data_IF_319300821943
#
_entry.id   IF_319300821943
#
_cell.length_a   1.000
_cell.length_b   1.000
_cell.length_c   1.000
_cell.angle_alpha   90.00
_cell.angle_beta   90.00
_cell.angle_gamma   90.00
#
_symmetry.space_group_name_H-M   'P 1'
#
loop_
_entity.id
_entity.type
_entity.pdbx_description
1 polymer ?
#
# COMPACT_ATOMS: atom_id res chain seq x y z
N UNK A 1 -18.15 -11.31 7.98
CA UNK A 1 -16.78 -12.58 7.76
C UNK A 1 -15.89 -11.81 6.90
N UNK A 2 -15.97 -11.56 5.80
CA UNK A 2 -14.71 -11.02 4.98
C UNK A 2 -14.82 -9.44 5.53
N UNK A 3 -15.39 -8.40 5.93
CA UNK A 3 -15.14 -7.20 6.72
C UNK A 3 -13.96 -7.80 7.59
N UNK A 4 -13.86 -8.65 8.69
CA UNK A 4 -13.03 -8.88 9.53
C UNK A 4 -12.05 -9.61 9.05
N UNK A 5 -11.64 -10.37 7.99
CA UNK A 5 -10.73 -10.65 7.88
C UNK A 5 -9.85 -9.73 7.12
N UNK A 6 -10.84 -8.41 6.33
CA UNK A 6 -9.64 -6.99 5.45
C UNK A 6 -8.92 -6.45 6.75
N UNK A 7 -9.99 -6.73 8.01
CA UNK A 7 -9.69 -5.09 9.24
C UNK A 7 -8.37 -5.74 10.06
N UNK A 8 -8.15 -7.67 9.90
CA UNK A 8 -7.18 -7.65 10.56
C UNK A 8 -6.09 -8.06 9.35
N UNK A 9 -6.02 -7.62 8.32
CA UNK A 9 -5.25 -7.91 7.59
C UNK A 9 -5.15 -9.16 7.00
N UNK A 10 -6.24 -9.85 7.03
CA UNK A 10 -5.87 -11.49 6.57
C UNK A 10 -6.59 -11.31 4.45
N UNK A 11 -5.44 -10.86 3.85
CA UNK A 11 -6.63 -9.83 2.46
C UNK A 11 -6.92 -10.76 1.44
N UNK A 12 -5.70 -12.28 1.96
CA UNK A 12 -5.44 -13.57 1.07
C UNK A 12 -6.82 -14.33 1.35
N UNK A 13 -7.18 -14.26 2.53
CA UNK A 13 -8.31 -15.51 2.82
C UNK A 13 -9.51 -14.77 2.51
N UNK A 14 -9.52 -13.34 2.71
CA UNK A 14 -10.89 -12.40 2.49
C UNK A 14 -10.93 -12.62 0.73
N UNK A 15 -9.97 -12.79 0.13
CA UNK A 15 -10.01 -12.36 -1.53
C UNK A 15 -10.71 -14.01 -1.97
N UNK A 16 -10.46 -15.11 -1.14
CA UNK A 16 -10.97 -16.74 -1.67
C UNK A 16 -12.24 -16.26 -1.07
N UNK A 17 -12.87 -15.98 -0.11
CA UNK A 17 -14.27 -15.57 -0.06
C UNK A 17 -14.78 -14.60 -1.14
N UNK A 18 -14.03 -13.58 -1.27
CA UNK A 18 -15.09 -12.51 -2.28
C UNK A 18 -14.90 -12.96 -3.60
N UNK A 19 -14.22 -13.96 -3.91
CA UNK A 19 -13.37 -14.24 -5.46
C UNK A 19 -12.53 -13.60 -6.06
N UNK A 20 -12.26 -12.81 -5.52
CA UNK A 20 -10.76 -11.51 -6.26
C UNK A 20 -10.21 -11.31 -4.95
N UNK A 21 -8.99 -10.59 -4.91
CA UNK A 21 -8.61 -9.64 -4.02
C UNK A 21 -9.05 -8.41 -3.99
N UNK A 22 -9.17 -7.98 -2.77
CA UNK A 22 -9.67 -6.30 -1.89
C UNK A 22 -9.08 -5.38 -2.75
N UNK A 23 -10.13 -4.36 -3.04
CA UNK A 23 -9.81 -3.14 -4.22
C UNK A 23 -9.92 -2.16 -2.80
N UNK A 24 -8.99 -1.00 -2.87
CA UNK A 24 -9.58 0.36 -2.50
C UNK A 24 -8.90 1.10 -3.63
N UNK A 25 -9.67 2.17 -3.79
CA UNK A 25 -8.95 3.33 -4.76
C UNK A 25 -9.51 4.60 -4.31
N UNK A 26 -8.51 5.84 -4.52
CA UNK A 26 -8.70 6.99 -4.72
C UNK A 26 -7.91 7.92 -5.58
N UNK A 27 -7.66 9.13 -4.81
CA UNK A 27 -6.82 10.01 -5.63
C UNK A 27 -5.68 10.23 -5.00
N UNK A 28 -4.34 10.58 -5.80
CA UNK A 28 -2.57 10.20 -5.67
C UNK A 28 -2.71 11.70 -5.45
N UNK A 29 -2.05 11.88 -3.92
CA UNK A 29 -2.06 13.35 -3.13
C UNK A 29 -0.74 13.41 -2.83
N UNK A 30 -0.18 14.69 -2.61
CA UNK A 30 1.15 14.89 -2.25
C UNK A 30 1.24 14.57 -0.88
N UNK A 31 2.26 13.96 -0.08
CA UNK A 31 2.21 13.43 1.26
C UNK A 31 3.55 13.35 1.54
N UNK A 32 4.25 12.08 2.86
CA UNK A 32 5.64 13.21 3.25
C UNK A 32 6.27 12.43 1.83
N UNK A 33 7.51 13.29 1.59
CA UNK A 33 8.34 12.72 0.50
C UNK A 33 9.50 11.92 0.79
N UNK A 34 9.55 12.02 1.78
CA UNK A 34 10.48 11.07 2.59
C UNK A 34 11.21 9.62 1.81
N UNK A 35 10.15 8.87 1.14
CA UNK A 35 10.57 7.59 0.35
C UNK A 35 11.16 8.26 -0.45
N UNK A 36 11.30 9.68 -0.99
CA UNK A 36 11.38 10.02 -2.28
C UNK A 36 13.12 10.77 -2.01
N UNK A 37 13.25 11.02 -0.57
CA UNK A 37 14.75 10.99 -0.64
C UNK A 37 15.74 10.37 -0.33
N UNK A 38 15.24 8.86 0.10
CA UNK A 38 15.92 7.83 0.42
C UNK A 38 15.71 6.57 -1.38
N UNK A 39 15.20 7.46 -2.35
CA UNK A 39 15.19 6.48 -3.25
C UNK A 39 13.89 5.51 -3.57
N UNK A 40 12.94 5.86 -2.84
CA UNK A 40 11.72 5.26 -2.98
C UNK A 40 10.61 5.71 -2.44
N UNK A 41 10.47 6.54 -4.01
CA UNK A 41 9.36 7.37 -3.92
C UNK A 41 8.00 6.81 -3.99
N UNK A 42 7.09 7.51 -3.06
CA UNK A 42 5.42 6.84 -3.15
C UNK A 42 4.38 7.73 -3.64
N UNK A 43 3.19 6.83 -3.58
CA UNK A 43 2.19 7.92 -4.03
C UNK A 43 1.33 7.57 -2.40
N UNK A 44 0.99 8.53 -1.90
CA UNK A 44 -0.20 8.82 -0.80
C UNK A 44 -1.22 8.79 -1.73
N UNK A 45 -2.45 7.62 -1.32
CA UNK A 45 -3.76 7.54 -1.49
C UNK A 45 -4.69 8.37 -0.65
N UNK A 46 -5.54 9.14 -1.27
CA UNK A 46 -6.53 9.69 -0.44
C UNK A 46 -7.67 9.08 -1.29
N UNK A 47 -8.27 8.15 0.30
CA UNK A 47 -9.40 7.66 -0.20
C UNK A 47 -10.48 7.79 0.90
N UNK A 48 -11.62 7.76 0.64
CA UNK A 48 -12.85 7.80 1.12
C UNK A 48 -12.73 7.50 2.61
N UNK A 49 -13.23 7.97 3.81
CA UNK A 49 -13.39 8.06 5.10
C UNK A 49 -14.50 6.69 5.05
N UNK A 50 -15.38 6.25 4.69
CA UNK A 50 -16.19 5.41 4.37
C UNK A 50 -15.59 3.83 4.24
N UNK A 51 -14.25 4.49 3.62
CA UNK A 51 -13.73 2.85 2.54
C UNK A 51 -13.07 1.63 3.78
N UNK A 52 -13.62 0.94 4.11
CA UNK A 52 -12.62 -0.65 4.85
C UNK A 52 -11.53 -0.65 4.23
N UNK A 53 -10.68 -0.35 5.41
CA UNK A 53 -8.79 -0.54 5.17
C UNK A 53 -8.01 -1.57 5.34
N UNK A 54 -7.58 -2.38 5.53
CA UNK A 54 -6.93 -3.58 5.77
C UNK A 54 -5.87 -3.09 6.63
N UNK A 55 -5.50 -3.81 7.92
CA UNK A 55 -5.10 -3.51 9.01
C UNK A 55 -3.67 -3.13 8.84
N UNK A 56 -3.04 -2.39 10.06
CA UNK A 56 -1.46 -1.60 9.12
C UNK A 56 -0.25 -3.04 9.13
N UNK A 57 0.66 -2.89 7.84
CA UNK A 57 1.32 -3.52 7.52
C UNK A 57 1.78 -3.34 6.23
N UNK A 58 2.61 -3.79 5.89
CA UNK A 58 3.30 -4.24 4.34
C UNK A 58 2.85 -4.73 3.25
N UNK A 59 1.86 -5.00 2.50
CA UNK A 59 1.44 -5.48 1.33
C UNK A 59 1.52 -5.76 -0.08
N UNK A 60 1.88 -6.80 -0.38
CA UNK A 60 2.02 -6.74 -2.07
C UNK A 60 0.85 -6.64 -2.91
N UNK A 61 0.49 -5.59 -3.96
CA UNK A 61 -0.41 -5.36 -3.98
C UNK A 61 -0.70 -5.07 -6.09
N UNK A 62 -1.26 -5.32 -6.54
CA UNK A 62 -1.39 -4.79 -7.66
C UNK A 62 -1.92 -3.26 -8.01
N UNK A 63 -1.18 -2.42 -9.01
CA UNK A 63 -1.48 -0.96 -8.73
C UNK A 63 -2.32 -0.56 -10.12
N UNK A 64 -3.20 -0.39 -10.60
CA UNK A 64 -4.12 -0.06 -11.71
C UNK A 64 -3.74 1.78 -12.32
N UNK A 65 -3.82 2.71 -12.96
CA UNK A 65 -3.23 3.29 -13.60
C UNK A 65 -4.31 3.30 -14.70
N UNK A 66 -5.48 3.69 -14.94
CA UNK A 66 -6.35 3.45 -16.28
C UNK A 66 -6.34 1.96 -16.67
N UNK A 67 -5.72 1.64 -17.95
CA UNK A 67 -4.82 0.69 -18.10
C UNK A 67 -3.81 -0.18 -17.72
N UNK A 68 -3.50 0.44 -17.78
CA UNK A 68 -1.86 0.10 -16.67
C UNK A 68 -1.81 -0.31 -15.53
N UNK A 69 -0.92 -1.72 -15.55
CA UNK A 69 -0.81 -2.29 -13.83
C UNK A 69 0.26 -2.87 -13.67
N UNK A 70 0.62 -2.68 -12.15
CA UNK A 70 2.04 -1.98 -11.93
C UNK A 70 1.92 -2.84 -10.67
N UNK A 71 3.47 -3.51 -10.31
CA UNK A 71 3.54 -4.33 -9.02
C UNK A 71 4.13 -2.94 -8.35
N UNK A 72 3.42 -3.74 -7.09
CA UNK A 72 3.21 -2.14 -5.85
C UNK A 72 3.59 -2.93 -4.54
N UNK A 73 4.41 -2.07 -3.93
CA UNK A 73 4.56 -2.39 -1.93
C UNK A 73 3.76 -1.40 -1.68
N UNK A 74 2.87 -1.81 -0.56
CA UNK A 74 1.88 -1.01 -0.04
C UNK A 74 1.84 -0.93 1.24
N UNK A 75 2.50 0.35 2.02
CA UNK A 75 2.39 0.69 3.40
C UNK A 75 1.27 1.07 4.23
N UNK A 76 0.34 0.19 4.70
CA UNK A 76 -0.37 0.64 5.31
C UNK A 76 -0.08 1.30 6.83
N UNK A 77 -0.18 2.60 7.32
CA UNK A 77 0.62 2.45 8.53
C UNK A 77 -0.33 3.85 9.64
N UNK A 78 -0.47 3.39 10.42
CA UNK A 78 -1.01 4.28 11.69
C UNK A 78 -0.73 6.08 12.32
N UNK A 79 -1.79 6.81 11.45
CA UNK A 79 -1.90 8.74 11.53
C UNK A 79 -1.32 8.67 13.05
N UNK A 80 -0.23 8.94 13.94
CA UNK A 80 -0.54 9.26 15.36
C UNK A 80 -1.22 10.69 15.10
N UNK A 81 -1.16 11.29 14.27
CA UNK A 81 -1.47 13.19 14.20
C UNK A 81 -3.18 12.83 13.61
N UNK A 82 -3.98 13.06 14.73
CA UNK A 82 -4.92 13.16 13.98
C UNK A 82 -6.04 14.22 14.65
N UNK A 83 -7.12 14.38 13.72
CA UNK A 83 -8.09 15.11 13.86
C UNK A 83 -9.71 14.52 13.74
N UNK A 84 -10.98 14.89 14.41
CA UNK A 84 -11.72 14.59 14.20
C UNK A 84 -12.45 13.77 12.78
N UNK A 85 -12.16 14.82 11.84
CA UNK A 85 -12.34 14.70 10.44
C UNK A 85 -11.72 13.83 9.74
N UNK A 86 -10.39 13.33 9.79
CA UNK A 86 -9.26 12.92 9.18
C UNK A 86 -9.36 11.36 9.49
N UNK A 87 -8.51 10.75 8.09
CA UNK A 87 -8.48 9.45 8.46
C UNK A 87 -7.63 8.80 9.30
N UNK A 88 -7.46 7.84 10.02
CA UNK A 88 -6.30 7.40 10.83
C UNK A 88 -5.73 6.53 10.43
N UNK A 89 -5.57 5.79 9.29
CA UNK A 89 -4.72 4.96 8.88
C UNK A 89 -4.28 5.93 7.71
N UNK A 90 -2.56 5.58 6.75
CA UNK A 90 -2.38 6.30 5.97
C UNK A 90 -2.21 4.96 4.84
N UNK A 91 -2.06 5.50 3.39
CA UNK A 91 -1.75 4.63 2.35
C UNK A 91 -1.01 5.04 1.26
N UNK A 92 0.05 4.19 1.30
CA UNK A 92 1.39 4.96 0.31
C UNK A 92 1.55 3.74 -0.39
N UNK A 93 1.84 3.72 -1.82
CA UNK A 93 2.30 2.68 -2.66
C UNK A 93 3.36 3.26 -3.50
N UNK A 94 4.43 2.21 -3.30
CA UNK A 94 5.43 2.23 -4.34
C UNK A 94 5.42 0.85 -5.49
N UNK A 95 5.78 1.97 -6.13
CA UNK A 95 5.33 1.09 -7.56
C UNK A 95 6.36 1.18 -7.99
N UNK A 96 6.44 -0.56 -8.25
CA UNK A 96 8.07 -1.04 -9.16
C UNK A 96 7.95 -1.00 -10.75
N UNK A 97 9.36 -0.55 -10.77
CA UNK A 97 9.76 0.40 -11.91
C UNK A 97 9.17 1.41 -12.57
N UNK A 98 8.60 2.26 -11.93
CA UNK A 98 7.87 3.55 -12.14
C UNK A 98 8.11 4.58 -11.78
N UNK A 99 8.27 5.63 -12.96
CA UNK A 99 9.21 6.94 -12.04
C UNK A 99 8.32 8.12 -12.84
N UNK A 100 7.12 8.18 -12.89
CA UNK A 100 6.45 9.04 -13.68
C UNK A 100 5.92 9.67 -12.27
N UNK A 101 5.49 11.33 -12.47
CA UNK A 101 4.61 11.94 -11.47
C UNK A 101 3.11 11.66 -11.92
N UNK A 102 2.46 11.07 -10.52
CA UNK A 102 0.86 10.47 -10.88
C UNK A 102 0.04 11.38 -10.14
N UNK A 103 0.27 12.44 -9.34
CA UNK A 103 -0.23 13.34 -8.42
C UNK A 103 -1.88 13.72 -9.25
N UNK A 104 -3.09 13.39 -8.10
CA UNK A 104 -3.99 13.62 -8.96
C UNK A 104 -4.66 12.65 -9.89
N UNK A 105 -4.09 12.24 -10.12
CA UNK A 105 -4.51 10.81 -10.63
C UNK A 105 -5.21 9.66 -10.08
N UNK A 106 -6.28 8.99 -10.61
CA UNK A 106 -7.02 8.04 -10.00
C UNK A 106 -6.40 6.55 -9.56
N UNK A 107 -5.50 5.88 -8.82
CA UNK A 107 -4.75 4.83 -8.36
C UNK A 107 -6.17 3.94 -7.63
N UNK A 108 -6.01 2.53 -8.45
CA UNK A 108 -6.90 1.38 -7.65
C UNK A 108 -5.51 0.39 -7.49
N UNK A 109 -5.38 -0.15 -5.82
CA UNK A 109 -4.98 -1.07 -5.48
C UNK A 109 -5.76 -1.77 -4.98
N UNK A 110 -5.26 -3.35 -5.50
CA UNK A 110 -5.51 -5.02 -5.37
C UNK A 110 -4.78 -5.85 -4.23
N UNK A 111 -5.04 -6.01 -3.47
CA UNK A 111 -4.53 -6.43 -2.29
C UNK A 111 -4.67 -8.01 -2.00
N UNK A 112 -2.99 -8.36 -2.61
CA UNK A 112 -2.91 -9.47 -2.97
C UNK A 112 -2.71 -11.02 -1.74
N UNK A 113 -1.35 -10.11 -0.69
CA UNK A 113 -0.92 -10.83 0.34
C UNK A 113 -0.37 -9.70 1.33
N UNK A 114 -0.49 -10.38 2.23
CA UNK A 114 0.39 -9.23 3.68
C UNK A 114 1.35 -9.92 3.68
N UNK A 115 2.87 -8.54 3.92
CA UNK A 115 3.88 -9.52 4.02
C UNK A 115 4.19 -8.99 5.36
N UNK A 116 4.24 -8.56 6.06
CA UNK A 116 4.85 -8.37 7.69
C UNK A 116 3.77 -7.27 8.26
N UNK A 117 4.23 -6.93 9.66
CA UNK A 117 3.72 -6.31 10.32
C UNK A 117 4.54 -4.63 10.25
N UNK A 118 3.73 -3.05 10.01
CA UNK A 118 4.59 -2.19 10.34
C UNK A 118 5.68 -2.64 11.63
N UNK A 119 6.98 -1.90 10.73
CA UNK A 119 8.33 -1.82 11.60
C UNK A 119 8.61 -0.44 11.72
N UNK A 120 8.89 -0.10 13.23
CA UNK A 120 9.95 0.80 13.73
C UNK A 120 11.52 1.29 12.92
N UNK A 121 12.30 2.05 12.49
CA UNK A 121 13.88 1.97 12.48
C UNK A 121 14.32 2.70 12.83
N UNK A 122 15.38 2.58 13.53
CA UNK A 122 16.58 3.21 13.77
C UNK A 122 17.22 4.12 13.03
N UNK A 123 17.58 3.88 11.91
CA UNK A 123 18.18 4.36 10.65
C UNK A 123 17.92 4.63 9.59
N UNK A 124 18.19 5.22 8.94
CA UNK A 124 17.72 5.14 7.28
C UNK A 124 18.05 4.03 6.16
N UNK A 125 19.33 3.84 7.01
CA UNK A 125 20.13 2.33 6.48
C UNK A 125 19.07 1.33 6.80
N UNK A 126 18.63 1.04 7.94
CA UNK A 126 18.12 -0.10 8.39
C UNK A 126 16.82 -0.28 7.48
N UNK A 127 15.94 1.27 7.64
CA UNK A 127 14.37 1.59 6.63
C UNK A 127 15.04 1.35 5.02
N UNK A 128 15.67 1.20 4.47
CA UNK A 128 15.94 1.18 3.07
C UNK A 128 16.34 -0.20 3.23
N UNK A 129 17.49 -1.24 3.55
CA UNK A 129 17.32 -2.27 3.74
C UNK A 129 16.22 -3.15 3.99
N UNK A 130 15.31 -2.90 4.73
CA UNK A 130 14.14 -3.51 4.65
C UNK A 130 12.75 -3.08 3.81
N UNK A 131 12.89 -1.62 2.91
CA UNK A 131 12.34 -1.39 1.99
C UNK A 131 12.45 -2.42 0.41
N UNK A 132 14.08 -2.52 0.93
CA UNK A 132 14.99 -3.22 -0.84
C UNK A 132 14.04 -4.78 -0.35
N UNK A 133 14.01 -5.17 0.88
CA UNK A 133 13.58 -6.68 1.01
C UNK A 133 12.05 -6.70 0.70
N UNK A 134 11.08 -5.72 1.10
CA UNK A 134 9.69 -5.77 0.87
C UNK A 134 9.60 -6.01 -0.81
N UNK A 135 10.55 -4.50 -1.50
CA UNK A 135 10.30 -5.13 -2.66
C UNK A 135 10.43 -6.54 -3.28
N UNK A 136 11.95 -6.97 -2.70
CA UNK A 136 12.03 -8.14 -3.26
C UNK A 136 10.92 -9.42 -3.27
N UNK A 137 10.32 -9.39 -2.05
CA UNK A 137 9.40 -10.14 -1.63
C UNK A 137 8.00 -9.97 -2.70
N UNK A 138 7.96 -8.57 -3.03
CA UNK A 138 6.76 -7.90 -4.22
C UNK A 138 7.13 -8.57 -5.03
N UNK A 139 8.18 -8.14 -5.65
CA UNK A 139 8.60 -8.65 -6.92
C UNK A 139 8.39 -10.35 -7.39
N UNK A 140 8.66 -11.44 -5.71
CA UNK A 140 8.13 -12.89 -6.26
C UNK A 140 6.90 -12.98 -5.67
N UNK A 141 6.21 -12.41 -5.34
CA UNK A 141 4.92 -12.73 -4.74
C UNK A 141 3.68 -12.23 -5.88
N UNK A 142 3.96 -11.60 -6.82
CA UNK A 142 2.79 -11.13 -7.83
C UNK A 142 3.87 -11.11 -9.16
N UNK A 143 5.02 -12.35 -9.02
CA UNK A 143 5.25 -12.78 -10.38
C UNK A 143 4.18 -13.36 -11.01
N UNK A 144 4.33 -13.34 -12.53
CA UNK A 144 3.31 -13.56 -13.50
C UNK A 144 4.12 -14.10 -14.73
N UNK A 145 4.05 -15.48 -14.68
CA UNK A 145 4.71 -16.52 -15.52
C UNK A 145 3.99 -16.63 -16.99
#
# INVERSE_FOLDING_TARGET
AIRKLIAVGKVEEAAKLMGRPYRLQGIVIRGDQRGRTIGFPTANLDYSVDKLIPAGGIYACWAYLGDQKHKAAVNIGTNPTFTPDKKTMSVEAYLLDFDRDIYDETLQLEFVSRLRDELTFDSVDALVTQISKDVEVVRQTLDED
#
